data_IF_245799069642
#
_entry.id   IF_245799069642
#
_cell.length_a   1.000
_cell.length_b   1.000
_cell.length_c   1.000
_cell.angle_alpha   90.00
_cell.angle_beta   90.00
_cell.angle_gamma   90.00
#
_symmetry.space_group_name_H-M   'P 1'
#
loop_
_entity.id
_entity.type
_entity.pdbx_description
1 polymer ?
#
# COMPACT_ATOMS: atom_id res chain seq x y z
N UNK A 1 32.37 6.10 23.73
CA UNK A 1 30.88 6.69 23.12
C UNK A 1 30.27 6.24 22.07
N UNK A 2 29.71 5.79 21.22
CA UNK A 2 29.09 5.08 20.18
C UNK A 2 27.63 5.22 19.76
N UNK A 3 27.17 6.01 18.57
CA UNK A 3 25.86 7.09 18.44
C UNK A 3 24.81 5.66 17.89
N UNK A 4 24.03 5.76 18.09
CA UNK A 4 23.00 4.85 17.41
C UNK A 4 21.95 5.50 16.82
N UNK A 5 21.28 5.27 15.85
CA UNK A 5 20.33 5.94 15.33
C UNK A 5 18.42 5.42 16.43
N UNK A 6 17.69 6.31 16.36
CA UNK A 6 16.36 6.18 16.67
C UNK A 6 15.60 4.85 16.20
N UNK A 7 15.02 4.70 17.12
CA UNK A 7 14.18 3.57 16.65
C UNK A 7 13.05 3.95 15.28
N UNK A 8 13.25 2.85 14.09
CA UNK A 8 12.42 3.26 12.91
C UNK A 8 13.64 3.96 12.01
N UNK A 9 15.02 4.19 12.46
CA UNK A 9 15.90 4.49 11.57
C UNK A 9 17.15 3.59 11.36
N UNK A 10 17.71 3.71 10.26
CA UNK A 10 18.86 3.36 10.02
C UNK A 10 20.03 4.06 10.07
N UNK A 11 21.18 3.33 9.74
CA UNK A 11 22.32 4.42 9.29
C UNK A 11 23.47 4.04 10.38
N UNK A 12 24.81 4.90 10.66
CA UNK A 12 25.95 4.40 11.44
C UNK A 12 25.86 5.69 12.33
N UNK A 13 24.64 5.96 12.58
CA UNK A 13 24.42 6.54 14.40
C UNK A 13 24.65 7.92 14.10
N UNK A 14 25.52 8.47 13.38
CA UNK A 14 25.43 10.00 13.00
C UNK A 14 24.39 10.75 11.53
N UNK A 15 24.68 9.49 10.47
CA UNK A 15 23.91 9.82 9.42
C UNK A 15 22.60 8.88 9.62
N UNK A 16 21.28 8.92 9.54
CA UNK A 16 20.11 8.24 9.69
C UNK A 16 18.86 8.62 8.83
N UNK A 17 18.45 7.21 8.37
CA UNK A 17 17.38 7.47 7.38
C UNK A 17 16.30 6.53 7.55
N UNK A 18 15.21 7.03 6.81
CA UNK A 18 13.85 6.57 7.76
C UNK A 18 14.14 5.16 7.09
N UNK A 19 13.35 4.29 8.60
CA UNK A 19 13.58 3.01 7.54
C UNK A 19 12.37 2.66 6.60
N UNK A 20 12.55 2.09 5.67
CA UNK A 20 11.43 2.17 4.70
C UNK A 20 10.25 0.20 4.85
N UNK A 21 9.46 0.34 5.85
CA UNK A 21 8.98 -0.80 6.08
C UNK A 21 8.48 -1.43 4.60
N UNK A 22 7.94 -0.65 4.08
CA UNK A 22 7.18 -1.26 2.73
C UNK A 22 7.98 -1.78 0.86
N UNK A 23 9.43 -2.05 2.03
CA UNK A 23 10.63 -2.19 0.90
C UNK A 23 10.11 -3.92 1.22
N UNK A 24 9.84 -4.87 2.10
CA UNK A 24 9.64 -6.38 2.64
C UNK A 24 8.39 -6.63 2.50
N UNK A 25 7.56 -7.48 1.81
CA UNK A 25 6.27 -7.99 1.73
C UNK A 25 5.17 -6.79 1.98
N UNK A 26 5.58 -6.12 1.22
CA UNK A 26 5.05 -4.40 0.88
C UNK A 26 4.65 -4.13 2.23
N UNK A 27 5.37 -4.06 3.31
CA UNK A 27 5.43 -4.20 4.80
C UNK A 27 4.56 -4.68 5.85
N UNK A 28 3.37 -5.82 5.07
CA UNK A 28 2.91 -6.33 5.42
C UNK A 28 1.12 -5.46 4.92
N UNK A 29 1.47 -5.02 4.33
CA UNK A 29 -0.14 -4.66 3.47
C UNK A 29 -0.87 -5.47 2.56
N UNK A 30 -1.74 -5.71 2.35
CA UNK A 30 -2.25 -6.23 1.20
C UNK A 30 -1.51 -6.49 -0.53
N UNK A 31 -1.75 -7.42 -1.27
CA UNK A 31 -0.17 -7.49 -2.43
C UNK A 31 -0.88 -6.07 -3.33
N UNK A 32 -1.87 -6.06 -3.62
CA UNK A 32 -2.78 -5.04 -4.22
C UNK A 32 -2.88 -3.49 -3.60
N UNK A 33 -2.67 -3.32 -2.70
CA UNK A 33 -2.69 -2.07 -1.64
C UNK A 33 -1.59 -1.26 -2.22
N UNK A 34 -1.27 0.27 -1.87
CA UNK A 34 -0.37 1.18 -1.94
C UNK A 34 0.25 1.32 -0.39
N UNK A 35 1.52 0.67 -0.25
CA UNK A 35 2.20 1.29 0.99
C UNK A 35 2.84 1.89 1.18
N UNK A 36 2.89 3.07 2.02
CA UNK A 36 3.36 4.50 1.97
C UNK A 36 4.44 4.13 3.49
N UNK A 37 5.75 4.73 3.08
CA UNK A 37 5.92 5.17 4.59
C UNK A 37 6.21 6.01 5.39
N UNK A 38 5.40 6.49 6.93
CA UNK A 38 4.86 7.50 7.31
C UNK A 38 6.20 8.48 7.77
N UNK A 39 6.58 7.34 9.24
CA UNK A 39 7.72 7.63 10.07
C UNK A 39 8.37 6.57 10.53
N UNK A 40 9.25 6.93 11.91
CA UNK A 40 9.63 5.99 12.08
C UNK A 40 9.29 4.09 12.98
N UNK A 41 9.50 3.31 11.94
CA UNK A 41 8.61 2.42 12.75
C UNK A 41 7.09 2.13 11.96
N UNK A 42 6.31 3.18 11.06
CA UNK A 42 5.36 3.66 10.39
C UNK A 42 4.71 3.51 9.18
N UNK A 43 3.86 2.64 8.63
CA UNK A 43 3.66 2.81 7.67
C UNK A 43 2.37 3.24 7.34
N UNK A 44 1.62 3.24 6.06
CA UNK A 44 -0.40 3.14 6.00
C UNK A 44 -0.21 2.28 4.52
N UNK A 45 -1.32 1.73 4.61
CA UNK A 45 -1.81 0.75 3.74
C UNK A 45 -3.16 1.30 2.91
N UNK A 46 -2.97 1.48 1.99
CA UNK A 46 -4.32 2.23 1.37
C UNK A 46 -4.81 1.55 -0.43
N UNK A 47 -5.98 1.04 -0.26
CA UNK A 47 -6.40 0.37 -1.41
C UNK A 47 -6.17 1.41 -2.33
N UNK A 48 -5.44 1.18 -3.72
CA UNK A 48 -5.71 2.17 -4.89
C UNK A 48 -7.64 2.25 -5.42
N UNK A 49 -7.90 3.38 -6.07
CA UNK A 49 -9.52 4.04 -6.24
C UNK A 49 -10.18 3.09 -6.76
N UNK A 50 -10.02 1.81 -7.59
CA UNK A 50 -10.55 0.36 -8.09
C UNK A 50 -10.78 -0.54 -7.03
N UNK A 51 -10.18 -0.72 -5.94
CA UNK A 51 -10.59 -1.77 -5.01
C UNK A 51 -10.56 -0.61 -3.42
N UNK A 52 -11.89 -1.62 -2.75
CA UNK A 52 -12.36 -1.55 -1.86
C UNK A 52 -11.58 -2.02 -0.38
N UNK A 53 -11.69 -1.71 0.57
CA UNK A 53 -10.88 -2.00 1.74
C UNK A 53 -10.63 -1.24 2.35
N UNK A 54 -9.39 -1.91 3.82
CA UNK A 54 -8.73 -1.41 4.58
C UNK A 54 -7.42 -1.17 4.56
N UNK A 55 -6.67 -1.51 3.24
CA UNK A 55 -5.81 -1.65 2.70
C UNK A 55 -4.57 -2.69 3.20
N UNK A 56 -5.37 -3.64 4.15
CA UNK A 56 -4.70 -5.20 4.39
C UNK A 56 -5.49 -6.25 3.57
N UNK A 57 -6.90 -5.71 3.33
CA UNK A 57 -8.03 -6.83 2.67
C UNK A 57 -8.55 -5.47 1.80
N UNK A 58 -8.27 -5.84 -0.06
CA UNK A 58 -8.33 -5.17 -0.82
C UNK A 58 -9.47 -6.28 -2.07
N UNK A 59 -10.47 -5.57 -2.28
CA UNK A 59 -11.27 -6.15 -3.10
C UNK A 59 -11.99 -5.31 -4.46
N UNK A 60 -11.90 -5.66 -5.25
CA UNK A 60 -12.56 -5.22 -6.56
C UNK A 60 -14.29 -4.96 -6.10
N UNK A 61 -14.85 -3.97 -6.74
CA UNK A 61 -15.77 -3.37 -6.68
C UNK A 61 -16.66 -4.22 -7.72
N UNK A 62 -17.87 -3.98 -7.52
CA UNK A 62 -18.70 -4.48 -8.63
C UNK A 62 -18.22 -4.03 -9.92
N UNK A 63 -18.02 -2.70 -10.18
CA UNK A 63 -17.57 -2.09 -11.21
C UNK A 63 -16.17 -2.58 -11.93
N UNK A 64 -15.29 -2.95 -11.23
CA UNK A 64 -14.07 -4.14 -11.75
C UNK A 64 -14.37 -4.98 -12.26
N UNK A 65 -15.58 -6.09 -11.43
CA UNK A 65 -15.56 -7.23 -11.95
C UNK A 65 -16.72 -6.94 -13.43
N UNK A 66 -17.12 -5.89 -13.09
CA UNK A 66 -18.38 -5.51 -14.47
C UNK A 66 -17.21 -4.83 -15.75
N UNK A 67 -16.50 -4.45 -15.39
CA UNK A 67 -15.71 -4.10 -16.84
C UNK A 67 -14.51 -5.18 -16.91
N UNK A 68 -14.34 -5.94 -15.86
CA UNK A 68 -12.95 -7.34 -16.49
C UNK A 68 -13.91 -8.73 -17.47
N UNK A 69 -14.91 -8.37 -17.51
CA UNK A 69 -15.86 -9.44 -18.07
C UNK A 69 -16.06 -8.56 -19.52
N UNK A 70 -16.00 -9.45 -20.70
CA UNK A 70 -16.13 -8.92 -22.13
C UNK A 70 -17.67 -9.20 -22.35
N UNK A 71 -18.36 -10.10 -21.79
CA UNK A 71 -19.67 -10.31 -21.71
C UNK A 71 -20.72 -8.80 -21.09
N UNK A 72 -19.93 -7.93 -19.99
CA UNK A 72 -21.20 -6.97 -19.47
C UNK A 72 -20.44 -5.79 -20.38
N UNK A 73 -20.02 -5.67 -21.15
CA UNK A 73 -19.80 -4.78 -22.32
C UNK A 73 -20.88 -3.44 -22.18
N UNK A 74 -21.86 -3.91 -22.40
CA UNK A 74 -23.51 -2.99 -22.09
C UNK A 74 -23.55 -3.04 -20.82
N UNK A 75 -23.29 -3.36 -19.81
CA UNK A 75 -23.29 -2.65 -18.47
C UNK A 75 -21.80 -1.34 -18.11
N UNK A 76 -20.42 -2.10 -18.88
CA UNK A 76 -19.86 -1.25 -18.70
C UNK A 76 -20.31 0.00 -19.30
N UNK A 77 -21.22 -0.09 -20.13
CA UNK A 77 -21.51 1.80 -21.00
C UNK A 77 -21.98 2.59 -20.20
N UNK A 78 -22.66 1.84 -19.04
CA UNK A 78 -24.13 2.49 -18.32
C UNK A 78 -23.07 3.41 -16.92
N UNK A 79 -21.49 2.52 -16.92
CA UNK A 79 -20.65 3.23 -15.45
C UNK A 79 -19.86 4.42 -15.99
N UNK A 80 -20.20 5.11 -16.86
CA UNK A 80 -19.23 5.98 -17.69
C UNK A 80 -20.37 7.69 -16.66
#
# INVERSE_FOLDING_TARGET
YHCVCKVGYKGDGKSCTLVNLCVENNGGCHPKAICTPLKAGERNCTCPENLAGDGYTCSGTIADEVLAHPNLTRLASLMK
#
